data_IF_136479922677
#
_entry.id   IF_136479922677
#
_cell.length_a   1.000
_cell.length_b   1.000
_cell.length_c   1.000
_cell.angle_alpha   90.00
_cell.angle_beta   90.00
_cell.angle_gamma   90.00
#
_symmetry.space_group_name_H-M   'P 1'
#
loop_
_entity.id
_entity.type
_entity.pdbx_description
1 polymer ?
#
# COMPACT_ATOMS: atom_id res chain seq x y z
N UNK A 1 -4.09 -15.69 -15.14
CA UNK A 1 -4.00 -14.58 -14.46
C UNK A 1 -4.55 -14.89 -12.91
N UNK A 2 -3.90 -14.94 -12.46
CA UNK A 2 -4.14 -14.87 -10.58
C UNK A 2 -4.89 -13.71 -9.69
N UNK A 3 -6.32 -14.22 -9.30
CA UNK A 3 -6.99 -13.55 -8.31
C UNK A 3 -6.91 -13.38 -6.89
N UNK A 4 -6.73 -12.54 -6.29
CA UNK A 4 -7.20 -12.61 -5.06
C UNK A 4 -8.29 -12.40 -4.48
N UNK A 5 -9.10 -13.80 -4.02
CA UNK A 5 -10.56 -14.09 -3.95
C UNK A 5 -11.02 -14.01 -2.34
N UNK A 6 -10.18 -13.91 -1.46
CA UNK A 6 -10.14 -13.49 0.19
C UNK A 6 -8.91 -13.31 0.63
N UNK A 7 -8.51 -12.70 1.79
CA UNK A 7 -7.57 -12.46 2.29
C UNK A 7 -7.83 -12.64 3.70
N UNK A 8 -7.60 -13.08 4.91
CA UNK A 8 -7.19 -13.19 6.28
C UNK A 8 -6.16 -13.07 7.08
N UNK A 9 -6.42 -12.78 7.77
CA UNK A 9 -5.46 -12.13 9.28
C UNK A 9 -5.13 -13.00 10.27
N UNK A 10 -3.86 -13.42 10.80
CA UNK A 10 -3.84 -14.19 12.07
C UNK A 10 -2.82 -13.34 13.09
N UNK A 11 -4.22 -13.14 13.82
CA UNK A 11 -3.41 -12.68 15.02
C UNK A 11 -2.26 -13.41 16.34
N UNK A 12 -1.84 -14.40 15.56
CA UNK A 12 -1.08 -14.93 16.31
C UNK A 12 0.32 -14.45 17.04
N UNK A 13 0.60 -14.14 18.11
CA UNK A 13 1.30 -13.43 18.38
C UNK A 13 2.95 -13.78 17.80
N UNK A 14 3.37 -15.03 17.68
CA UNK A 14 4.65 -15.87 17.43
C UNK A 14 4.39 -16.43 15.96
N UNK A 15 4.00 -16.36 15.11
CA UNK A 15 4.43 -16.98 13.83
C UNK A 15 5.85 -16.67 13.66
N UNK A 16 6.85 -17.63 13.13
CA UNK A 16 8.23 -16.88 13.05
C UNK A 16 8.36 -17.03 11.19
N UNK A 17 8.17 -15.48 10.74
CA UNK A 17 8.12 -15.55 9.64
C UNK A 17 9.68 -15.17 9.23
N UNK A 18 10.10 -15.90 8.27
CA UNK A 18 11.66 -15.78 7.22
C UNK A 18 11.62 -14.97 6.00
N UNK A 19 12.52 -13.89 6.10
CA UNK A 19 12.35 -12.95 4.35
C UNK A 19 13.71 -13.71 3.59
N UNK A 20 13.81 -13.10 2.58
CA UNK A 20 14.79 -13.92 1.65
C UNK A 20 16.01 -12.11 1.46
N UNK A 21 17.40 -12.23 1.82
CA UNK A 21 17.79 -10.98 0.66
C UNK A 21 18.02 -11.38 -0.22
N UNK A 22 17.67 -10.67 -1.05
CA UNK A 22 17.55 -10.20 -2.63
C UNK A 22 18.05 -9.03 -3.25
N UNK A 23 19.12 -9.00 -3.92
CA UNK A 23 19.97 -7.59 -4.87
C UNK A 23 18.94 -7.38 -5.86
N UNK A 24 19.16 -6.27 -6.10
CA UNK A 24 18.71 -6.04 -7.68
C UNK A 24 17.00 -5.09 -6.67
N UNK A 25 16.22 -5.99 -7.76
CA UNK A 25 14.72 -5.02 -7.36
C UNK A 25 14.02 -5.70 -6.75
N UNK A 26 14.54 -6.03 -5.23
CA UNK A 26 14.24 -6.83 -4.24
C UNK A 26 12.89 -7.30 -4.39
N UNK A 27 12.98 -8.48 -5.23
CA UNK A 27 11.60 -9.75 -5.65
C UNK A 27 12.10 -10.61 -5.95
N UNK A 28 11.11 -11.84 -5.35
CA UNK A 28 11.57 -13.11 -5.82
C UNK A 28 10.14 -13.78 -6.05
N UNK A 29 10.13 -15.04 -6.71
CA UNK A 29 8.73 -15.76 -7.06
C UNK A 29 9.06 -16.78 -5.83
N UNK A 30 7.58 -16.85 -5.28
CA UNK A 30 6.96 -18.27 -4.33
C UNK A 30 6.37 -18.90 -5.35
N UNK A 31 6.74 -20.15 -5.20
CA UNK A 31 5.78 -21.27 -6.26
C UNK A 31 4.65 -21.96 -5.51
N UNK A 32 3.42 -22.17 -5.47
CA UNK A 32 2.80 -23.40 -5.19
C UNK A 32 1.76 -23.99 -6.34
N UNK A 33 2.72 -25.33 -6.72
CA UNK A 33 2.31 -25.56 -8.07
C UNK A 33 2.50 -25.39 -9.09
N UNK A 34 1.89 -25.15 -10.03
CA UNK A 34 1.66 -23.86 -11.51
C UNK A 34 1.99 -22.75 -11.26
N UNK A 35 1.37 -22.51 -10.32
CA UNK A 35 1.08 -21.05 -9.47
C UNK A 35 2.59 -20.08 -8.77
N UNK A 36 3.09 -18.99 -9.30
CA UNK A 36 3.81 -18.24 -9.33
C UNK A 36 3.16 -16.88 -8.76
N UNK A 37 3.79 -16.68 -7.23
CA UNK A 37 3.78 -15.54 -6.81
C UNK A 37 5.03 -14.62 -6.95
N UNK A 38 5.31 -13.22 -7.25
CA UNK A 38 5.92 -12.39 -7.18
C UNK A 38 6.07 -11.47 -5.55
N UNK A 39 6.91 -11.98 -5.30
CA UNK A 39 6.69 -11.45 -3.77
C UNK A 39 8.23 -10.55 -3.85
N UNK A 40 7.93 -9.16 -2.88
CA UNK A 40 8.75 -8.08 -2.63
C UNK A 40 9.07 -8.39 -1.15
N UNK A 41 10.51 -7.88 -1.04
CA UNK A 41 11.40 -8.34 0.29
C UNK A 41 12.19 -7.28 0.75
N UNK A 42 11.92 -6.03 0.21
CA UNK A 42 12.33 -4.76 0.53
C UNK A 42 11.02 -4.32 1.79
N UNK A 43 11.16 -4.08 2.75
CA UNK A 43 10.31 -2.72 3.53
C UNK A 43 10.21 -1.59 2.51
N UNK A 44 8.90 -1.68 2.07
CA UNK A 44 7.93 -0.62 1.17
C UNK A 44 8.89 0.81 2.38
N UNK A 45 9.41 1.73 1.03
CA UNK A 45 9.52 3.21 1.86
C UNK A 45 8.85 3.46 3.10
N UNK A 46 9.96 3.90 4.14
CA UNK A 46 9.38 4.12 5.16
C UNK A 46 9.07 5.77 4.49
N UNK A 47 7.22 6.00 4.37
CA UNK A 47 6.59 7.50 3.79
C UNK A 47 7.24 8.36 5.03
N UNK A 48 8.03 9.08 4.18
CA UNK A 48 8.66 10.76 5.04
C UNK A 48 8.03 11.79 4.72
N UNK A 49 7.21 12.51 5.35
CA UNK A 49 6.20 13.61 5.30
C UNK A 49 7.29 14.60 4.83
N UNK A 50 6.75 15.14 3.38
CA UNK A 50 7.65 16.62 3.41
C UNK A 50 7.27 17.58 3.60
N UNK A 51 5.99 17.23 3.64
CA UNK A 51 5.04 18.42 4.25
C UNK A 51 5.55 19.86 4.96
N UNK A 52 6.31 19.40 6.52
CA UNK A 52 7.03 20.04 7.00
C UNK A 52 8.10 20.90 6.50
N UNK A 53 8.70 20.87 5.47
CA UNK A 53 9.79 21.48 4.83
C UNK A 53 9.32 22.79 4.53
N UNK A 54 8.10 23.36 4.22
CA UNK A 54 7.59 24.05 3.27
C UNK A 54 6.40 24.87 4.39
N UNK A 55 6.84 26.03 4.71
CA UNK A 55 5.74 26.89 5.74
C UNK A 55 3.89 27.26 4.64
N UNK A 56 4.33 26.82 4.08
CA UNK A 56 2.88 27.29 2.89
C UNK A 56 2.18 25.91 3.28
N UNK A 57 3.00 24.32 3.09
CA UNK A 57 1.72 23.16 3.19
C UNK A 57 2.03 23.05 4.33
N UNK A 58 3.13 23.13 5.38
CA UNK A 58 2.26 23.16 6.53
C UNK A 58 1.01 23.74 7.20
N UNK A 59 1.09 25.23 6.90
CA UNK A 59 -0.23 25.80 7.11
C UNK A 59 -1.64 25.30 6.59
N UNK A 60 -1.41 24.96 5.41
CA UNK A 60 -2.43 23.96 4.77
C UNK A 60 -3.07 22.88 5.44
N UNK A 61 -1.61 21.89 5.71
CA UNK A 61 -1.79 21.18 6.29
C UNK A 61 -2.74 21.31 7.66
N UNK A 62 -2.02 22.15 8.51
CA UNK A 62 -2.78 22.54 9.51
C UNK A 62 -4.48 22.85 9.75
N UNK A 63 -4.71 23.42 8.37
CA UNK A 63 -6.02 23.59 7.94
C UNK A 63 -6.92 22.29 7.94
N UNK A 64 -6.27 21.62 7.01
CA UNK A 64 -7.12 20.11 6.74
C UNK A 64 -7.00 19.28 7.76
N UNK A 65 -5.95 20.07 8.99
CA UNK A 65 -5.67 19.56 10.24
C UNK A 65 -7.03 19.52 10.72
N UNK A 66 -8.05 20.81 10.52
CA UNK A 66 -9.58 21.11 11.85
C UNK A 66 -10.47 20.75 10.69
N UNK A 67 -10.43 20.12 9.80
CA UNK A 67 -11.96 19.73 8.92
C UNK A 67 -11.75 18.26 8.84
N UNK A 68 -12.90 18.12 9.26
CA UNK A 68 -13.54 16.64 9.86
C UNK A 68 -13.52 15.68 8.69
N UNK A 69 -14.00 15.91 7.46
CA UNK A 69 -13.89 15.70 5.48
C UNK A 69 -12.62 14.73 5.35
N UNK A 70 -11.76 15.94 5.57
CA UNK A 70 -10.36 16.10 5.15
C UNK A 70 -9.65 14.82 5.77
N UNK A 71 -9.75 15.00 7.22
CA UNK A 71 -9.14 13.96 8.03
C UNK A 71 -9.64 12.54 7.78
N UNK A 72 -10.92 12.18 7.48
CA UNK A 72 -11.26 10.84 7.17
C UNK A 72 -10.70 10.64 6.03
N UNK A 73 -10.52 11.61 5.02
CA UNK A 73 -10.02 11.03 3.53
C UNK A 73 -9.05 10.28 3.29
N UNK A 74 -7.94 11.51 4.22
CA UNK A 74 -6.62 10.99 4.45
C UNK A 74 -6.39 10.32 5.05
N UNK A 75 -7.39 9.78 6.12
CA UNK A 75 -7.09 8.61 7.16
C UNK A 75 -7.08 7.16 6.08
N UNK A 76 -8.23 7.24 5.22
CA UNK A 76 -8.63 6.39 4.52
C UNK A 76 -7.27 5.97 3.38
N UNK A 77 -6.57 6.82 2.73
CA UNK A 77 -5.72 6.57 1.85
C UNK A 77 -4.32 6.14 2.66
N UNK A 78 -4.01 6.81 3.96
CA UNK A 78 -3.22 6.19 4.62
C UNK A 78 -3.51 4.42 5.23
N UNK A 79 -4.63 4.37 5.31
CA UNK A 79 -4.98 2.87 5.40
C UNK A 79 -5.01 1.94 4.07
N UNK A 80 -5.20 2.41 2.99
CA UNK A 80 -4.65 2.12 1.43
C UNK A 80 -3.70 1.57 1.09
N UNK A 81 -2.58 2.93 1.29
CA UNK A 81 -1.66 2.41 1.50
C UNK A 81 0.07 1.91 2.34
N UNK A 82 -1.06 1.85 3.49
CA UNK A 82 -0.18 1.03 4.49
C UNK A 82 -0.22 -0.50 4.10
N UNK A 83 -1.53 -0.71 3.62
CA UNK A 83 -2.04 -2.12 2.85
C UNK A 83 -1.54 -2.13 1.52
N UNK A 84 -0.51 -1.53 1.34
CA UNK A 84 0.25 -1.79 -0.05
C UNK A 84 -0.45 -1.45 -1.18
N UNK A 85 -1.53 -0.92 -1.05
CA UNK A 85 -2.26 -0.38 -2.40
C UNK A 85 -1.47 0.80 -2.44
N UNK A 86 -0.53 0.83 -3.22
CA UNK A 86 0.28 1.81 -3.75
C UNK A 86 -0.36 3.11 -4.96
N UNK A 87 -1.59 3.12 -5.40
CA UNK A 87 -2.50 3.56 -6.81
C UNK A 87 -3.71 4.07 -5.89
N UNK A 88 -3.79 4.61 -4.28
CA UNK A 88 -5.17 4.81 -4.12
C UNK A 88 -5.73 6.23 -4.34
N UNK A 89 -6.60 5.71 -4.86
CA UNK A 89 -8.00 6.62 -6.13
C UNK A 89 -8.02 7.00 -7.40
N UNK A 90 -6.65 5.83 -7.73
CA UNK A 90 -6.91 5.41 -9.13
C UNK A 90 -7.90 4.54 -9.62
N UNK A 91 -9.36 4.28 -9.94
CA UNK A 91 -9.67 3.55 -10.01
C UNK A 91 -9.46 2.73 -11.37
N UNK A 92 -9.24 1.34 -11.17
CA UNK A 92 -9.04 0.68 -12.37
C UNK A 92 -10.49 0.87 -13.38
N UNK A 93 -10.49 1.69 -14.25
CA UNK A 93 -11.08 2.06 -15.34
C UNK A 93 -10.86 0.85 -15.97
N UNK A 94 -12.15 -0.13 -15.97
CA UNK A 94 -12.44 -1.08 -16.97
C UNK A 94 -13.15 -0.34 -17.86
N UNK A 95 -12.02 -0.01 -19.00
CA UNK A 95 -13.00 -0.02 -20.73
C UNK A 95 -13.90 -0.88 -20.42
N UNK A 96 -15.20 -0.29 -20.62
CA UNK A 96 -16.37 -1.55 -20.79
C UNK A 96 -16.31 -1.04 -22.44
N UNK A 97 -15.79 -1.59 -23.26
CA UNK A 97 -15.64 -1.72 -24.90
C UNK A 97 -17.20 -1.91 -25.00
N UNK A 98 -17.89 -0.97 -25.50
CA UNK A 98 -19.14 -1.09 -26.17
C UNK A 98 -19.42 -2.52 -26.63
N UNK A 99 -20.64 -3.44 -26.24
CA UNK A 99 -21.33 -4.02 -27.41
C UNK A 99 -22.84 -4.37 -26.55
#
# INVERSE_FOLDING_TARGET
>A
MIEVVSVRHYRQIRQRVQDLIVEGLHTYYVARGENHVLVHNEACFMMSSAIGKDPLFAREAQRAGKDTTVQREMAATFDQLSKGNCQPGMETKYYRSGM
#
